data_IF_103902982392
#
_entry.id   IF_103902982392
#
_cell.length_a   1.000
_cell.length_b   1.000
_cell.length_c   1.000
_cell.angle_alpha   90.00
_cell.angle_beta   90.00
_cell.angle_gamma   90.00
#
_symmetry.space_group_name_H-M   'P 1'
#
loop_
_entity.id
_entity.type
_entity.pdbx_description
1 polymer ?
#
# COMPACT_ATOMS: atom_id res chain seq x y z
N UNK A 1 -11.80 -7.71 -1.06
CA UNK A 1 -12.11 -8.34 -2.73
C UNK A 1 -11.21 -7.46 -3.58
N UNK A 2 -11.22 -6.07 -3.63
CA UNK A 2 -10.33 -4.97 -4.18
C UNK A 2 -9.02 -5.67 -4.16
N UNK A 3 -8.30 -5.31 -3.34
CA UNK A 3 -6.85 -6.42 -3.34
C UNK A 3 -6.51 -7.02 -3.99
N UNK A 4 -7.51 -8.38 -3.58
CA UNK A 4 -7.16 -9.74 -4.03
C UNK A 4 -6.68 -9.65 -5.75
N UNK A 5 -8.01 -9.20 -6.14
CA UNK A 5 -8.22 -9.13 -7.56
C UNK A 5 -7.39 -8.87 -7.95
N UNK A 6 -6.66 -7.11 -7.88
CA UNK A 6 -5.59 -6.31 -8.21
C UNK A 6 -4.35 -6.93 -8.34
N UNK A 7 -4.20 -7.74 -7.00
CA UNK A 7 -2.70 -8.50 -7.19
C UNK A 7 -3.07 -9.77 -7.96
N UNK A 8 -3.76 -10.82 -7.93
CA UNK A 8 -4.21 -11.83 -8.89
C UNK A 8 -4.01 -11.14 -10.10
N UNK A 9 -4.27 -10.39 -10.44
CA UNK A 9 -4.36 -9.73 -11.70
C UNK A 9 -3.30 -9.75 -12.34
N UNK A 10 -2.07 -9.26 -11.95
CA UNK A 10 -0.82 -8.63 -11.85
C UNK A 10 0.44 -10.50 -12.05
N UNK A 11 -0.06 -10.97 -10.75
CA UNK A 11 0.42 -12.14 -10.61
C UNK A 11 0.16 -13.47 -11.58
N UNK A 12 -1.24 -13.37 -11.89
CA UNK A 12 -1.57 -14.25 -12.94
C UNK A 12 -1.51 -14.18 -14.51
N UNK A 13 -1.08 -12.78 -14.57
CA UNK A 13 -1.55 -12.00 -16.05
C UNK A 13 -2.86 -12.18 -16.52
N UNK A 14 -3.51 -11.85 -15.49
CA UNK A 14 -5.12 -11.85 -15.64
C UNK A 14 -5.90 -10.37 -16.01
N UNK A 15 -6.19 -9.65 -17.50
CA UNK A 15 -6.70 -8.30 -17.26
C UNK A 15 -7.65 -8.28 -17.29
N UNK A 16 -8.71 -9.13 -17.19
CA UNK A 16 -9.94 -9.29 -16.42
C UNK A 16 -10.39 -9.11 -14.75
N UNK A 17 -9.30 -9.54 -14.39
CA UNK A 17 -9.15 -9.67 -12.72
C UNK A 17 -8.92 -7.95 -12.67
N UNK A 18 -8.08 -7.24 -13.44
CA UNK A 18 -7.95 -5.61 -13.23
C UNK A 18 -9.13 -5.12 -13.14
N UNK A 19 -9.66 -5.47 -14.23
CA UNK A 19 -11.11 -4.68 -15.32
C UNK A 19 -11.95 -4.98 -13.58
N UNK A 20 -12.05 -5.81 -12.69
CA UNK A 20 -13.11 -6.08 -11.65
C UNK A 20 -12.63 -5.47 -10.87
N UNK A 21 -11.53 -5.40 -10.21
CA UNK A 21 -10.64 -4.41 -9.49
C UNK A 21 -10.80 -2.88 -9.41
N UNK A 22 -11.00 -2.47 -11.18
CA UNK A 22 -10.52 -1.25 -11.05
C UNK A 22 -12.26 -0.75 -10.59
N UNK A 23 -13.29 -1.85 -11.42
CA UNK A 23 -14.63 -1.23 -11.05
C UNK A 23 -15.50 -1.65 -10.19
N UNK A 24 -14.60 -2.51 -9.27
CA UNK A 24 -15.17 -2.23 -7.53
C UNK A 24 -14.68 -0.98 -6.94
N UNK A 25 -13.24 -0.22 -6.88
CA UNK A 25 -12.87 0.16 -6.35
C UNK A 25 -13.47 1.96 -6.96
N UNK A 26 -14.39 1.75 -8.15
CA UNK A 26 -14.81 3.07 -9.40
C UNK A 26 -16.08 2.63 -8.18
N UNK A 27 -17.18 1.86 -8.02
CA UNK A 27 -18.43 1.94 -7.12
C UNK A 27 -18.16 2.30 -6.04
N UNK A 28 -17.09 1.60 -4.70
CA UNK A 28 -17.04 1.78 -3.97
C UNK A 28 -17.23 3.44 -3.00
N UNK A 29 -16.17 4.46 -4.46
CA UNK A 29 -16.13 5.80 -4.26
C UNK A 29 -17.08 6.17 -4.62
N UNK A 30 -17.73 5.82 -6.13
CA UNK A 30 -18.99 6.27 -6.19
C UNK A 30 -20.23 6.13 -5.44
N UNK A 31 -20.47 5.62 -4.49
CA UNK A 31 -21.44 4.67 -3.72
C UNK A 31 -21.65 5.35 -2.24
N UNK A 32 -19.91 4.78 -1.71
CA UNK A 32 -19.66 4.81 -0.08
C UNK A 32 -18.58 5.77 0.72
N UNK A 33 -18.01 6.56 -0.79
CA UNK A 33 -16.94 7.81 -0.11
C UNK A 33 -18.43 8.68 -0.21
N UNK A 34 -18.80 9.99 0.74
CA UNK A 34 -19.62 10.54 0.60
C UNK A 34 -18.49 11.94 1.24
N UNK A 35 -19.14 13.26 1.35
CA UNK A 35 -18.34 14.56 0.73
C UNK A 35 -17.28 14.27 2.28
N UNK A 36 -17.64 14.16 2.95
CA UNK A 36 -16.15 13.63 3.80
C UNK A 36 -15.62 12.86 4.46
N UNK A 37 -16.48 11.55 4.90
CA UNK A 37 -16.28 10.52 5.15
C UNK A 37 -16.66 9.46 4.83
N UNK A 38 -15.94 8.03 4.45
CA UNK A 38 -16.37 6.69 3.81
C UNK A 38 -17.56 6.14 4.60
N UNK A 39 -18.71 5.68 3.80
CA UNK A 39 -19.84 4.76 4.93
C UNK A 39 -19.75 3.57 4.47
N UNK A 40 -20.28 2.83 5.34
CA UNK A 40 -19.98 1.46 5.48
C UNK A 40 -20.78 0.09 4.70
N UNK A 41 -22.16 0.54 4.80
CA UNK A 41 -22.93 -0.41 4.09
C UNK A 41 -23.49 0.64 2.67
N UNK A 42 -23.91 -0.56 1.41
CA UNK A 42 -24.58 0.07 0.42
C UNK A 42 -25.63 -0.88 0.02
N UNK A 43 -27.03 -0.53 0.07
CA UNK A 43 -28.25 -1.56 0.09
C UNK A 43 -29.50 -0.53 -0.40
N UNK A 44 -30.35 -0.87 -1.43
CA UNK A 44 -30.66 -0.30 -2.59
C UNK A 44 -31.02 1.02 -2.62
N UNK A 45 -29.91 1.40 -3.72
CA UNK A 45 -29.08 2.74 -4.06
C UNK A 45 -28.96 3.62 -2.76
N UNK A 46 -28.83 2.95 -1.77
CA UNK A 46 -28.58 4.08 -0.57
C UNK A 46 -27.07 3.39 0.61
N UNK A 47 -26.43 4.59 0.70
CA UNK A 47 -25.22 4.37 1.78
C UNK A 47 -25.32 4.54 2.81
N UNK A 48 -25.43 4.08 4.05
CA UNK A 48 -25.30 4.31 4.90
C UNK A 48 -24.66 3.72 6.00
N UNK A 49 -24.64 4.89 7.16
CA UNK A 49 -23.20 4.17 8.57
C UNK A 49 -21.91 4.63 8.33
N UNK A 50 -21.45 5.20 9.49
CA UNK A 50 -20.18 5.85 9.05
C UNK A 50 -18.93 4.78 9.31
N UNK A 51 -18.51 4.18 8.46
CA UNK A 51 -17.19 3.54 8.50
C UNK A 51 -16.22 3.32 9.60
N UNK A 52 -15.90 2.17 9.88
CA UNK A 52 -14.96 1.34 11.46
C UNK A 52 -14.03 1.51 10.58
N UNK A 53 -12.97 2.24 11.30
CA UNK A 53 -11.28 2.10 11.32
C UNK A 53 -11.07 0.89 10.20
N UNK A 54 -11.31 0.24 10.02
CA UNK A 54 -11.05 -1.74 9.37
C UNK A 54 -11.81 -1.41 8.10
N UNK A 55 -12.65 -0.51 7.97
CA UNK A 55 -13.19 -0.25 6.52
C UNK A 55 -12.57 0.54 5.99
N UNK A 56 -11.86 1.65 6.31
CA UNK A 56 -10.94 2.73 5.96
C UNK A 56 -9.74 1.66 5.46
N UNK A 57 -8.86 0.87 6.47
CA UNK A 57 -7.41 0.21 6.28
C UNK A 57 -7.80 -0.41 5.45
N UNK A 58 -8.69 -1.52 5.37
CA UNK A 58 -8.76 -2.76 4.12
C UNK A 58 -9.07 -1.32 2.78
N UNK A 59 -9.66 -0.76 2.56
CA UNK A 59 -9.93 -0.15 1.28
C UNK A 59 -8.99 0.82 0.74
N UNK A 60 -8.08 1.25 1.74
CA UNK A 60 -7.06 2.39 1.35
C UNK A 60 -5.49 1.20 1.01
N UNK A 61 -5.69 -0.07 1.55
CA UNK A 61 -4.98 -1.09 1.47
C UNK A 61 -4.99 -1.68 -0.49
N UNK A 62 -6.37 -1.93 -0.79
CA UNK A 62 -6.65 -2.23 -1.66
C UNK A 62 -6.44 -1.38 -3.05
N UNK A 63 -7.04 0.31 -2.54
CA UNK A 63 -6.38 1.26 -3.28
C UNK A 63 -5.25 1.54 -3.64
N UNK A 64 -3.76 1.27 -2.59
CA UNK A 64 -2.64 1.12 -3.24
C UNK A 64 -2.22 0.02 -3.87
N UNK A 65 -3.06 -0.99 -3.60
CA UNK A 65 -2.26 -2.60 -4.29
C UNK A 65 -3.00 -2.24 -6.11
N UNK A 66 -4.15 -1.50 -5.80
CA UNK A 66 -4.74 -1.20 -7.53
C UNK A 66 -4.24 -0.28 -8.30
N UNK A 67 -3.09 0.88 -7.62
CA UNK A 67 -2.23 1.89 -8.06
C UNK A 67 -1.28 0.94 -8.22
N UNK A 68 -0.04 0.14 -7.12
CA UNK A 68 1.03 -0.83 -8.15
C UNK A 68 0.62 -1.45 -9.21
N UNK A 69 -0.46 -2.01 -9.60
CA UNK A 69 -0.47 -2.81 -10.27
C UNK A 69 -1.52 -2.64 -11.79
N UNK A 70 -1.65 -1.35 -11.67
CA UNK A 70 -2.25 -0.46 -13.15
C UNK A 70 -1.45 0.98 -13.24
N UNK A 71 -0.86 1.09 -12.12
CA UNK A 71 0.21 2.74 -12.67
C UNK A 71 -0.82 3.66 -12.34
N UNK A 72 -2.23 3.46 -12.33
CA UNK A 72 -3.61 4.27 -12.26
C UNK A 72 -3.03 5.64 -10.95
N UNK A 73 -2.95 7.01 -11.08
CA UNK A 73 -2.16 7.44 -10.32
C UNK A 73 -2.96 8.08 -9.39
N UNK A 74 -4.79 8.31 -10.02
CA UNK A 74 -5.89 8.53 -8.95
C UNK A 74 -6.29 7.64 -7.98
N UNK A 75 -5.87 6.02 -8.32
CA UNK A 75 -5.86 5.36 -6.88
C UNK A 75 -5.17 5.60 -5.74
N UNK A 76 -3.73 6.24 -6.34
CA UNK A 76 -3.08 6.48 -4.86
C UNK A 76 -3.44 8.18 -4.22
N UNK A 77 -3.94 8.62 -4.72
CA UNK A 77 -4.50 10.10 -5.06
C UNK A 77 -5.74 9.69 -4.09
N UNK A 78 -6.36 9.01 -3.77
CA UNK A 78 -7.83 8.61 -3.11
C UNK A 78 -7.08 7.75 -2.25
N UNK A 79 -6.35 6.54 -1.98
CA UNK A 79 -5.89 5.93 -0.93
C UNK A 79 -5.03 7.32 0.02
N UNK A 80 -4.08 8.69 -0.59
CA UNK A 80 -3.82 9.12 0.35
C UNK A 80 -4.85 9.81 1.16
N UNK A 81 -5.81 10.38 0.18
CA UNK A 81 -6.92 10.86 0.63
C UNK A 81 -7.79 10.52 1.85
N UNK A 82 -8.05 9.15 1.62
CA UNK A 82 -8.88 8.29 2.19
C UNK A 82 -7.92 8.17 3.90
N UNK A 83 -6.36 8.03 4.15
CA UNK A 83 -5.34 8.06 4.95
C UNK A 83 -5.38 9.37 6.01
N UNK A 84 -5.56 10.23 5.62
CA UNK A 84 -5.78 11.43 6.31
C UNK A 84 -6.91 11.58 6.89
N UNK A 85 -8.05 11.33 6.21
CA UNK A 85 -9.58 11.21 6.86
C UNK A 85 -8.92 9.73 8.22
N UNK A 86 -8.85 8.73 7.54
CA UNK A 86 -8.08 7.78 8.44
C UNK A 86 -7.79 8.22 10.11
N UNK A 87 -6.28 9.19 9.98
CA UNK A 87 -5.12 9.51 10.93
C UNK A 87 -6.79 10.70 11.42
N UNK A 88 -6.92 11.41 10.99
CA UNK A 88 -7.72 12.55 11.57
C UNK A 88 -9.30 12.00 12.22
N UNK A 89 -9.95 10.93 11.40
CA UNK A 89 -11.25 10.33 12.68
C UNK A 89 -10.61 9.03 13.53
N UNK A 90 -9.87 8.63 13.40
CA UNK A 90 -9.32 7.19 14.55
C UNK A 90 -8.08 7.55 15.20
N UNK A 91 -6.99 8.52 14.80
CA UNK A 91 -5.75 8.02 15.92
C UNK A 91 -5.76 8.82 16.83
N UNK A 92 -5.18 8.25 17.78
CA UNK A 92 -4.88 8.35 19.45
C UNK A 92 -4.08 9.00 19.67
N UNK A 93 -3.91 10.67 19.60
CA UNK A 93 -3.18 11.74 19.40
C UNK A 93 -2.47 11.58 21.19
N UNK A 94 -2.57 11.15 22.31
CA UNK A 94 -2.57 10.81 23.49
C UNK A 94 -1.47 9.68 23.73
N UNK A 95 -1.97 8.28 23.31
CA UNK A 95 -1.41 6.95 23.31
C UNK A 95 -1.06 6.36 22.34
N UNK A 96 -1.26 7.07 21.48
CA UNK A 96 -1.12 6.27 20.00
C UNK A 96 -1.87 5.04 19.40
N UNK A 97 -1.84 4.42 17.95
CA UNK A 97 -2.35 3.60 17.62
C UNK A 97 -4.04 4.04 17.14
N UNK A 98 -5.22 3.38 16.71
CA UNK A 98 -6.36 4.07 16.24
C UNK A 98 -7.43 3.41 17.43
N UNK A 99 -8.39 4.17 17.20
CA UNK A 99 -9.76 3.57 17.85
C UNK A 99 -10.44 3.00 16.90
N UNK A 100 -11.00 1.92 17.19
CA UNK A 100 -12.21 1.28 16.11
C UNK A 100 -13.43 2.45 15.67
N UNK A 101 -13.75 3.00 16.55
CA UNK A 101 -14.73 3.79 16.07
C UNK A 101 -14.44 5.20 15.83
N UNK A 102 -14.80 6.17 14.63
CA UNK A 102 -14.01 7.26 14.33
C UNK A 102 -14.54 8.51 15.67
N UNK A 103 -14.41 9.99 15.47
CA UNK A 103 -14.59 11.00 16.12
C UNK A 103 -16.06 11.58 15.60
N UNK A 104 -16.45 10.94 14.63
CA UNK A 104 -17.60 11.12 13.90
C UNK A 104 -18.88 10.26 13.86
N UNK A 105 -18.99 8.76 14.90
CA UNK A 105 -19.43 8.54 15.31
C UNK A 105 -20.37 8.55 16.57
N UNK A 106 -21.07 8.14 17.20
CA UNK A 106 -21.97 8.37 18.30
C UNK A 106 -21.10 8.40 19.90
N UNK A 107 -21.31 9.12 20.57
CA UNK A 107 -20.51 9.26 21.96
C UNK A 107 -20.36 8.02 22.50
N UNK A 108 -19.39 7.01 22.73
CA UNK A 108 -19.40 5.87 23.51
C UNK A 108 -18.35 6.33 24.71
N UNK A 109 -18.92 5.71 26.03
CA UNK A 109 -18.41 5.63 27.68
C UNK A 109 -17.09 5.86 26.90
N UNK A 110 -16.43 4.13 26.69
CA UNK A 110 -15.28 4.10 25.97
C UNK A 110 -14.83 3.68 24.53
N UNK A 111 -13.52 4.39 23.66
CA UNK A 111 -13.59 4.16 22.68
C UNK A 111 -13.05 2.95 22.54
N UNK A 112 -12.98 1.37 22.39
CA UNK A 112 -11.71 0.41 22.48
C UNK A 112 -10.62 0.95 20.80
N UNK A 113 -9.88 -0.04 21.24
CA UNK A 113 -8.60 -0.20 20.01
C UNK A 113 -8.60 -1.89 19.92
N UNK A 114 -8.22 -2.13 18.59
CA UNK A 114 -8.31 -3.57 18.50
C UNK A 114 -6.62 -3.72 17.66
N UNK A 115 -6.36 -4.41 18.09
CA UNK A 115 -4.92 -5.17 17.38
C UNK A 115 -4.81 -6.51 17.49
N UNK A 116 -5.73 -7.58 17.67
CA UNK A 116 -5.58 -8.85 17.39
C UNK A 116 -5.85 -9.05 15.72
N UNK A 117 -4.68 -9.91 15.33
CA UNK A 117 -5.76 -10.04 14.34
C UNK A 117 -6.19 -11.90 14.45
N UNK A 118 -7.70 -12.21 13.49
CA UNK A 118 -8.28 -12.67 14.18
C UNK A 118 -8.68 -13.63 13.00
N UNK A 119 -9.53 -14.20 12.21
CA UNK A 119 -10.26 -14.51 10.88
C UNK A 119 -9.91 -13.07 10.05
N UNK A 120 -10.73 -11.79 10.55
CA UNK A 120 -10.02 -10.88 9.72
C UNK A 120 -8.84 -10.20 10.24
N UNK A 121 -7.74 -9.51 9.86
CA UNK A 121 -6.94 -8.79 10.21
C UNK A 121 -7.35 -7.70 10.89
N UNK A 122 -6.61 -7.02 12.25
CA UNK A 122 -7.16 -6.04 12.94
C UNK A 122 -6.79 -4.74 11.95
N UNK A 123 -8.10 -3.81 12.06
CA UNK A 123 -7.89 -2.53 11.62
C UNK A 123 -6.22 -1.58 12.10
N UNK A 124 -5.64 -2.09 13.06
CA UNK A 124 -4.66 -1.47 13.47
C UNK A 124 -3.46 -2.22 12.68
N UNK A 125 -3.75 -3.09 12.29
CA UNK A 125 -2.72 -4.20 11.73
C UNK A 125 -2.45 -3.53 9.89
N UNK A 126 -3.80 -3.52 10.10
CA UNK A 126 -3.75 -3.49 8.11
C UNK A 126 -3.17 -1.47 8.04
N UNK A 127 -3.79 -0.70 9.22
CA UNK A 127 -3.37 0.57 9.02
C UNK A 127 -1.92 0.83 8.81
N UNK A 128 -1.25 0.23 9.88
CA UNK A 128 0.61 0.15 10.34
C UNK A 128 0.88 -0.20 8.55
N UNK A 129 0.74 -1.34 8.10
CA UNK A 129 1.42 -1.69 7.03
C UNK A 129 0.91 -0.73 5.82
N UNK A 130 -0.30 0.00 5.80
CA UNK A 130 -0.72 1.30 4.60
C UNK A 130 0.16 2.14 4.76
N UNK A 131 -0.09 2.49 6.27
CA UNK A 131 0.82 3.94 6.18
C UNK A 131 2.64 3.18 5.66
N UNK A 132 3.12 2.47 5.95
CA UNK A 132 4.28 2.21 5.97
C UNK A 132 4.60 2.16 4.31
N UNK A 133 3.70 1.43 3.53
CA UNK A 133 3.81 1.61 2.02
C UNK A 133 3.71 2.79 1.55
N UNK A 134 2.69 3.77 2.05
CA UNK A 134 2.28 5.10 1.50
C UNK A 134 3.23 5.64 1.84
N UNK A 135 4.24 5.65 2.99
CA UNK A 135 5.07 6.83 3.57
C UNK A 135 6.28 5.94 2.69
N UNK A 136 6.93 5.20 2.13
CA UNK A 136 7.78 5.17 1.61
C UNK A 136 7.05 5.47 -0.05
N UNK A 137 6.08 5.43 -0.80
CA UNK A 137 5.42 6.17 -2.04
C UNK A 137 5.79 7.37 -1.62
N UNK A 138 4.96 7.95 -1.04
CA UNK A 138 5.40 9.65 -0.68
C UNK A 138 5.89 10.18 0.38
N UNK A 139 7.06 9.43 0.37
CA UNK A 139 8.40 10.47 1.27
C UNK A 139 7.65 10.95 2.77
N UNK A 140 6.36 10.55 3.32
CA UNK A 140 5.83 10.70 4.14
C UNK A 140 6.55 10.59 5.68
N UNK A 141 7.26 11.10 6.29
CA UNK A 141 7.76 11.09 7.45
C UNK A 141 6.95 10.53 8.63
N UNK A 142 5.87 10.87 8.71
CA UNK A 142 5.12 11.26 10.01
C UNK A 142 4.17 9.82 9.26
N UNK A 143 3.85 9.29 8.27
CA UNK A 143 3.03 8.12 8.34
C UNK A 143 4.35 7.19 8.79
N UNK A 144 5.23 6.95 8.68
CA UNK A 144 6.57 6.01 9.01
C UNK A 144 6.29 6.16 10.52
N UNK A 145 6.44 7.34 11.07
CA UNK A 145 6.34 7.41 12.44
C UNK A 145 4.94 6.95 13.22
N UNK A 146 4.02 6.96 12.82
CA UNK A 146 2.74 6.22 12.82
C UNK A 146 2.32 4.82 13.25
N UNK A 147 3.13 4.16 11.98
CA UNK A 147 3.14 2.91 11.89
C UNK A 147 4.04 2.61 13.30
N UNK A 148 5.23 2.79 12.74
CA UNK A 148 6.22 2.67 14.23
C UNK A 148 5.86 2.50 15.61
N UNK A 149 4.64 3.85 15.76
CA UNK A 149 4.04 3.90 17.07
C UNK A 149 3.83 2.68 16.88
N UNK A 150 2.57 2.01 16.10
CA UNK A 150 1.80 0.67 16.72
C UNK A 150 2.48 -0.13 16.83
N UNK A 151 3.47 -0.43 16.26
CA UNK A 151 4.29 -1.91 16.26
C UNK A 151 4.95 -1.59 17.69
N UNK A 152 5.37 -0.65 18.09
CA UNK A 152 6.05 -0.51 19.73
C UNK A 152 5.13 -0.86 20.37
N UNK A 153 3.94 -0.08 20.66
CA UNK A 153 3.00 -0.53 21.95
C UNK A 153 2.33 -2.14 21.66
N UNK A 154 2.36 -2.45 20.49
CA UNK A 154 2.67 -3.78 20.20
C UNK A 154 3.80 -5.34 20.73
N UNK A 155 4.81 -4.69 20.89
CA UNK A 155 6.16 -5.39 20.90
C UNK A 155 6.11 -6.60 22.06
N UNK A 156 5.69 -6.42 22.98
CA UNK A 156 5.52 -7.42 23.93
C UNK A 156 4.74 -8.16 24.27
N UNK A 157 3.59 -7.80 23.40
CA UNK A 157 2.18 -8.76 23.29
C UNK A 157 2.63 -9.63 22.06
N UNK A 158 3.28 -9.08 21.43
CA UNK A 158 3.25 -10.29 19.93
C UNK A 158 4.51 -11.18 20.50
N UNK A 159 5.67 -10.37 21.31
CA UNK A 159 6.65 -11.28 21.88
C UNK A 159 5.91 -12.82 22.84
N UNK A 160 5.00 -12.61 23.23
CA UNK A 160 4.38 -13.72 24.05
C UNK A 160 3.19 -14.18 23.29
N UNK A 161 2.63 -13.70 22.39
CA UNK A 161 1.41 -14.08 21.16
C UNK A 161 2.04 -14.33 19.70
N UNK A 162 2.75 -14.31 19.30
CA UNK A 162 3.25 -13.93 17.82
C UNK A 162 1.88 -14.41 16.99
N UNK A 163 1.04 -15.89 17.78
CA UNK A 163 0.11 -16.34 16.56
C UNK A 163 -1.27 -15.42 16.22
N UNK A 164 -1.44 -14.34 17.42
CA UNK A 164 -2.79 -13.56 17.36
C UNK A 164 -2.13 -12.18 16.58
N UNK A 165 -1.04 -12.13 15.55
CA UNK A 165 -0.32 -10.62 15.10
C UNK A 165 0.15 -11.00 13.46
N UNK A 166 -0.52 -12.03 12.87
CA UNK A 166 0.23 -12.32 11.78
C UNK A 166 0.41 -10.76 10.63
N UNK A 167 -0.97 -10.33 10.79
CA UNK A 167 -0.57 -8.87 10.05
C UNK A 167 0.01 -7.86 10.40
N UNK A 168 0.41 -7.62 11.83
CA UNK A 168 1.10 -7.08 12.10
C UNK A 168 2.45 -7.06 12.19
N UNK A 169 2.57 -8.41 12.46
CA UNK A 169 4.47 -9.08 11.90
C UNK A 169 4.48 -8.96 10.47
N UNK A 170 3.50 -9.04 9.69
CA UNK A 170 4.09 -8.75 8.16
C UNK A 170 4.63 -7.25 8.00
N UNK A 171 3.67 -6.58 8.60
CA UNK A 171 4.29 -4.83 8.52
C UNK A 171 5.30 -4.91 9.77
N UNK A 172 5.38 -5.13 10.71
CA UNK A 172 6.53 -5.25 11.49
C UNK A 172 8.30 -5.98 10.48
N UNK A 173 7.84 -7.05 9.57
CA UNK A 173 8.68 -6.79 8.97
C UNK A 173 8.80 -6.36 7.97
N UNK A 174 8.13 -5.68 7.09
CA UNK A 174 8.18 -4.54 6.26
C UNK A 174 8.92 -3.47 7.25
N UNK A 175 8.51 -2.67 8.27
CA UNK A 175 9.29 -1.70 9.14
C UNK A 175 10.58 -2.32 8.98
N UNK A 176 11.43 -3.07 9.54
CA UNK A 176 12.64 -3.46 10.05
C UNK A 176 13.63 -3.87 8.80
N UNK A 177 12.76 -4.20 7.77
CA UNK A 177 13.54 -5.20 6.47
C UNK A 177 14.06 -3.57 5.80
N UNK A 178 14.20 -4.27 4.58
CA UNK A 178 14.92 -3.31 3.61
C UNK A 178 13.90 -3.50 2.11
N UNK A 179 12.99 -3.10 2.49
CA UNK A 179 11.78 -2.66 0.97
C UNK A 179 12.17 -2.26 -0.05
N UNK A 180 11.91 -3.54 -1.55
CA UNK A 180 12.10 -2.68 -2.60
C UNK A 180 11.66 -1.88 -2.75
N UNK A 181 12.43 -0.75 -3.31
CA UNK A 181 11.59 0.21 -4.32
C UNK A 181 11.24 0.23 -5.76
N UNK A 182 10.50 0.08 -6.04
CA UNK A 182 10.34 -0.30 -7.78
C UNK A 182 9.69 0.70 -8.39
N UNK A 183 10.55 1.52 -9.52
CA UNK A 183 10.09 2.40 -10.41
C UNK A 183 9.81 1.84 -11.14
N UNK A 184 9.06 1.89 -12.00
CA UNK A 184 8.62 1.60 -13.53
C UNK A 184 8.47 3.05 -14.45
N UNK A 185 9.11 3.26 -15.47
CA UNK A 185 8.78 4.24 -16.65
C UNK A 185 8.64 3.91 -17.62
N UNK A 186 7.34 3.91 -18.27
CA UNK A 186 6.63 3.23 -18.98
C UNK A 186 5.54 3.13 -19.58
N UNK A 187 5.34 3.28 -21.03
CA UNK A 187 3.81 3.05 -21.77
C UNK A 187 3.57 1.74 -21.53
N UNK A 188 2.27 1.70 -21.07
CA UNK A 188 0.78 0.78 -20.73
C UNK A 188 0.89 0.03 -21.82
N UNK A 189 0.21 -1.30 -21.94
CA UNK A 189 0.12 -2.29 -22.91
C UNK A 189 1.21 -2.39 -23.77
N UNK A 190 2.48 -2.41 -23.48
CA UNK A 190 3.66 -2.55 -24.40
C UNK A 190 4.39 -3.99 -23.86
N UNK A 191 4.91 -4.80 -25.26
CA UNK A 191 5.49 -5.73 -24.83
C UNK A 191 7.00 -5.81 -23.63
N UNK A 192 7.66 -4.46 -24.10
CA UNK A 192 8.38 -4.36 -22.95
C UNK A 192 8.37 -4.38 -21.46
N UNK A 193 7.17 -3.58 -21.69
CA UNK A 193 6.46 -3.15 -20.40
C UNK A 193 5.87 -4.42 -19.60
N UNK A 194 5.19 -5.34 -20.35
CA UNK A 194 4.78 -6.17 -19.47
C UNK A 194 5.98 -7.27 -19.20
N UNK A 195 6.90 -7.61 -20.11
CA UNK A 195 7.79 -7.96 -19.66
C UNK A 195 8.62 -7.85 -18.45
N UNK A 196 8.91 -6.77 -17.92
CA UNK A 196 9.73 -5.97 -16.94
C UNK A 196 8.56 -6.29 -15.96
N UNK A 197 7.30 -5.74 -15.62
CA UNK A 197 6.30 -6.06 -14.71
C UNK A 197 6.16 -7.32 -14.74
N UNK A 198 6.26 -8.82 -15.37
CA UNK A 198 6.28 -10.26 -15.23
C UNK A 198 7.10 -10.68 -13.96
N UNK A 199 8.28 -10.04 -14.63
CA UNK A 199 9.61 -10.08 -13.53
C UNK A 199 9.16 -9.66 -11.87
N UNK A 200 8.71 -8.36 -11.63
CA UNK A 200 8.46 -8.28 -10.47
C UNK A 200 7.26 -8.68 -9.64
N UNK A 201 6.54 -9.06 -10.51
CA UNK A 201 4.96 -9.98 -10.37
C UNK A 201 5.04 -11.30 -10.27
N UNK A 202 6.22 -12.21 -10.70
CA UNK A 202 6.44 -13.60 -10.93
C UNK A 202 6.95 -13.89 -9.62
N UNK A 203 7.70 -12.98 -8.60
CA UNK A 203 8.71 -13.25 -7.40
C UNK A 203 7.58 -13.24 -6.50
N UNK A 204 8.17 -13.59 -4.87
CA UNK A 204 7.73 -13.47 -3.87
C UNK A 204 8.53 -12.36 -3.32
N UNK A 205 8.53 -11.13 -3.47
CA UNK A 205 8.48 -10.13 -3.06
C UNK A 205 7.58 -9.35 -1.85
N UNK A 206 7.49 -9.80 -0.89
CA UNK A 206 6.48 -9.17 0.42
C UNK A 206 6.98 -8.17 0.64
N UNK A 207 8.26 -8.14 0.88
CA UNK A 207 8.90 -6.30 1.43
C UNK A 207 8.90 -5.43 -0.07
N UNK A 208 7.95 -5.34 -1.09
CA UNK A 208 7.83 -3.85 -1.67
C UNK A 208 6.93 -2.69 -2.18
N UNK A 209 7.05 -2.21 -2.63
CA UNK A 209 6.45 -0.95 -3.01
C UNK A 209 6.34 -1.28 -5.04
N UNK A 210 5.57 -0.62 -6.10
CA UNK A 210 5.82 -0.68 -7.34
C UNK A 210 5.39 1.08 -7.73
N UNK A 211 6.27 1.51 -8.01
CA UNK A 211 5.39 2.88 -9.17
C UNK A 211 5.50 2.81 -10.45
N UNK A 212 4.43 2.33 -11.70
CA UNK A 212 4.48 2.21 -12.53
C UNK A 212 3.95 3.32 -13.52
N UNK A 213 4.57 4.09 -14.02
CA UNK A 213 4.18 5.46 -14.44
C UNK A 213 4.51 5.58 -15.81
N UNK A 214 3.90 6.20 -16.54
CA UNK A 214 3.70 6.75 -17.68
C UNK A 214 5.08 7.95 -17.90
N UNK A 215 5.59 7.95 -18.96
CA UNK A 215 6.70 9.02 -19.43
C UNK A 215 6.03 10.15 -18.84
N UNK A 216 6.86 11.17 -18.64
CA UNK A 216 6.64 12.99 -18.38
C UNK A 216 5.22 12.98 -17.62
N UNK A 217 4.66 12.46 -16.54
CA UNK A 217 3.78 12.50 -16.14
C UNK A 217 4.47 12.93 -14.93
N UNK A 218 4.26 14.71 -14.82
CA UNK A 218 4.82 15.36 -13.55
C UNK A 218 4.03 15.61 -12.45
N UNK A 219 2.70 15.42 -12.47
CA UNK A 219 1.71 15.25 -11.31
C UNK A 219 2.14 13.95 -10.48
N UNK A 220 2.79 12.81 -10.96
CA UNK A 220 2.97 11.45 -10.47
C UNK A 220 4.74 12.04 -9.48
N UNK A 221 5.19 12.60 -10.43
CA UNK A 221 6.59 13.03 -9.91
C UNK A 221 6.43 13.98 -8.23
N UNK A 222 5.20 14.80 -8.95
CA UNK A 222 4.70 15.52 -7.42
C UNK A 222 4.37 14.58 -6.25
N UNK A 223 3.84 13.96 -6.24
CA UNK A 223 3.20 12.59 -5.21
C UNK A 223 3.95 11.63 -5.16
N UNK A 224 5.13 11.48 -5.66
CA UNK A 224 5.83 10.39 -5.90
C UNK A 224 7.09 10.58 -6.28
N UNK A 225 7.67 11.18 -4.70
CA UNK A 225 9.33 11.44 -5.25
C UNK A 225 10.45 10.42 -6.01
N UNK A 226 9.85 9.03 -5.63
CA UNK A 226 10.50 7.82 -6.11
C UNK A 226 10.90 7.67 -7.90
N UNK A 227 9.67 8.31 -8.31
CA UNK A 227 9.65 8.63 -9.95
C UNK A 227 10.14 9.82 -10.41
N UNK A 228 10.54 11.23 -9.62
CA UNK A 228 11.08 12.31 -9.72
C UNK A 228 12.07 12.17 -10.89
N UNK A 229 12.02 12.76 -12.08
CA UNK A 229 13.59 13.06 -12.94
C UNK A 229 13.94 12.04 -13.55
N UNK A 230 12.92 10.73 -13.17
CA UNK A 230 13.78 9.21 -13.87
C UNK A 230 12.76 9.37 -15.24
N UNK A 231 14.12 9.21 -16.42
CA UNK A 231 13.53 9.19 -17.69
C UNK A 231 13.27 7.53 -18.17
N UNK A 232 12.97 7.59 -19.30
CA UNK A 232 13.01 6.27 -20.01
C UNK A 232 14.49 6.48 -20.68
N UNK A 233 14.93 4.78 -20.89
CA UNK A 233 16.41 4.54 -21.61
C UNK A 233 16.11 4.37 -22.91
N UNK A 234 16.78 4.73 -23.96
CA UNK A 234 16.28 4.74 -25.55
C UNK A 234 14.58 4.69 -25.73
N UNK A 235 13.86 5.36 -24.99
CA UNK A 235 12.37 5.45 -25.45
C UNK A 235 11.81 3.63 -25.12
N UNK A 236 12.35 3.23 -23.84
CA UNK A 236 12.09 1.73 -23.71
C UNK A 236 11.54 1.94 -22.67
N UNK A 237 11.07 0.65 -21.94
CA UNK A 237 10.37 0.72 -20.50
C UNK A 237 11.56 0.70 -19.62
N UNK A 238 11.60 1.30 -18.59
CA UNK A 238 12.64 1.60 -17.79
C UNK A 238 13.05 0.94 -16.63
N UNK A 239 13.03 0.28 -15.47
CA UNK A 239 12.89 0.10 -14.24
C UNK A 239 14.64 0.30 -13.61
N UNK A 240 13.73 1.47 -12.31
CA UNK A 240 15.05 1.58 -11.04
C UNK A 240 14.52 1.44 -9.96
N UNK A 241 15.45 0.26 -9.20
CA UNK A 241 15.17 -0.65 -8.70
C UNK A 241 16.03 0.18 -6.84
N UNK A 242 15.82 0.65 -6.00
CA UNK A 242 16.02 1.48 -5.09
C UNK A 242 16.24 0.28 -3.40
N UNK A 243 17.05 0.75 -2.93
CA UNK A 243 16.75 -0.50 -1.37
C UNK A 243 17.55 0.93 -0.36
N UNK A 244 17.18 1.45 1.01
CA UNK A 244 17.64 2.03 1.66
C UNK A 244 18.46 2.86 1.40
N UNK A 245 17.17 4.07 0.14
CA UNK A 245 18.11 5.14 -0.74
C UNK A 245 19.58 4.85 -1.66
N UNK A 246 19.83 3.88 -1.43
CA UNK A 246 20.51 3.44 -2.65
C UNK A 246 20.27 3.04 -3.39
N UNK A 247 19.86 3.45 -5.00
CA UNK A 247 19.41 2.53 -6.64
C UNK A 247 20.43 1.54 -7.14
N UNK A 248 20.11 0.87 -8.12
CA UNK A 248 21.00 -0.16 -8.80
C UNK A 248 21.08 1.05 -10.32
N UNK A 249 21.43 0.52 -10.83
CA UNK A 249 22.03 0.87 -12.17
C UNK A 249 20.44 0.40 -13.01
N UNK A 250 19.37 1.43 -13.52
CA UNK A 250 18.52 1.47 -14.03
C UNK A 250 18.75 0.26 -15.29
N UNK A 251 17.69 -0.50 -15.72
CA UNK A 251 17.90 -1.33 -17.01
C UNK A 251 16.53 -1.67 -17.41
N UNK A 252 16.42 -2.02 -18.45
CA UNK A 252 15.27 -2.30 -19.58
C UNK A 252 15.16 -3.57 -20.19
N UNK A 253 16.37 -4.30 -19.28
CA UNK A 253 16.42 -5.78 -19.51
C UNK A 253 15.34 -6.86 -18.54
N UNK A 254 14.63 -7.60 -18.70
CA UNK A 254 13.93 -8.36 -17.73
C UNK A 254 15.02 -9.40 -16.77
N UNK A 255 16.17 -9.70 -17.86
CA UNK A 255 17.02 -10.94 -17.07
C UNK A 255 18.11 -9.94 -16.12
N UNK A 256 18.20 -9.07 -16.39
CA UNK A 256 18.94 -7.71 -15.80
C UNK A 256 18.36 -7.64 -14.42
N UNK A 257 16.95 -7.25 -14.34
CA UNK A 257 16.23 -7.11 -13.97
C UNK A 257 15.68 -8.70 -12.43
N UNK A 258 15.78 -9.28 -13.35
CA UNK A 258 15.69 -10.53 -12.60
C UNK A 258 16.78 -10.89 -11.49
N UNK A 259 17.81 -10.70 -12.03
CA UNK A 259 19.28 -10.68 -11.27
C UNK A 259 19.37 -9.75 -10.00
N UNK A 260 18.89 -8.39 -10.38
CA UNK A 260 19.13 -7.34 -9.58
C UNK A 260 17.96 -7.52 -7.81
N UNK A 261 16.79 -8.09 -8.59
CA UNK A 261 15.85 -8.79 -7.65
C UNK A 261 16.13 -9.49 -6.59
N UNK A 262 16.91 -10.67 -7.26
CA UNK A 262 17.67 -11.58 -6.44
C UNK A 262 18.63 -11.36 -5.35
N UNK A 263 19.71 -10.27 -5.65
CA UNK A 263 20.58 -9.41 -4.92
C UNK A 263 19.88 -8.96 -3.52
N UNK A 264 19.48 -9.18 -2.23
CA UNK A 264 19.51 -8.70 -1.08
C UNK A 264 19.21 -9.89 0.16
N UNK A 265 20.33 -9.89 0.32
CA UNK A 265 20.60 -10.42 1.52
C UNK A 265 21.66 -11.14 2.27
N UNK A 266 22.64 -10.16 2.07
CA UNK A 266 24.02 -10.46 2.70
C UNK A 266 24.42 -9.55 2.87
N UNK A 267 24.00 -9.23 4.66
CA UNK A 267 24.56 -7.93 5.59
C UNK A 267 24.05 -8.01 6.73
N UNK A 268 22.89 -9.29 7.31
CA UNK A 268 21.91 -9.52 8.67
C UNK A 268 23.28 -10.74 9.73
N UNK A 269 24.34 -10.13 9.71
CA UNK A 269 25.45 -11.26 10.28
C UNK A 269 26.46 -11.42 10.32
N UNK A 270 26.92 -10.48 11.49
CA UNK A 270 28.05 -9.31 12.55
C UNK A 270 28.08 -8.20 13.08
N UNK A 271 27.37 -8.43 14.61
CA UNK A 271 27.97 -7.72 15.67
C UNK A 271 27.11 -8.41 16.58
#
# INVERSE_FOLDING_TARGET
MLGAFAEAAAILNRPDYLKVARKNAQFLLDNLRGDRLLLRTYKDGRAKLNAYLEDYAFFINGLVTLFETSGELQWLEEAVSLTTIMIDEFWDDENGGFFYTGRSHENLIVRSKDFFDNATPSGNSVAAEVLLRIALLTDNADYKRRAGTILRLMATTVQRYPSGFGRLLCALDFYVGSPKEIALIAEFDQPDTDALLAEVWSRYLPNKIVAPISPGNTRAGDLIPLVRQRPQIDGKATVYLCEQFVCKTPTTDPEELASQLLISRAGAGSA
#
